data_IF_484611407895
#
_entry.id   IF_484611407895
#
_cell.length_a   1.000
_cell.length_b   1.000
_cell.length_c   1.000
_cell.angle_alpha   90.00
_cell.angle_beta   90.00
_cell.angle_gamma   90.00
#
_symmetry.space_group_name_H-M   'P 1'
#
loop_
_entity.id
_entity.type
_entity.pdbx_description
1 polymer ?
#
# COMPACT_ATOMS: atom_id res chain seq x y z
N UNK A 1 -2.00 21.13 -2.39
CA UNK A 1 -3.06 21.66 -1.58
C UNK A 1 -2.59 20.27 -0.49
N UNK A 2 -3.39 20.52 0.47
CA UNK A 2 -3.58 19.64 1.74
C UNK A 2 -4.31 18.50 2.03
N UNK A 3 -3.87 17.19 1.96
CA UNK A 3 -5.07 16.19 1.44
C UNK A 3 -6.20 15.90 2.81
N UNK A 4 -6.04 16.86 3.61
CA UNK A 4 -6.83 16.90 4.74
C UNK A 4 -6.40 15.93 6.17
N UNK A 5 -7.29 15.42 6.72
CA UNK A 5 -6.99 14.19 7.96
C UNK A 5 -7.98 13.40 8.17
N UNK A 6 -7.52 12.34 8.87
CA UNK A 6 -8.45 11.37 9.51
C UNK A 6 -8.75 11.09 10.88
N UNK A 7 -9.80 10.53 11.16
CA UNK A 7 -10.21 10.16 12.65
C UNK A 7 -10.91 8.94 12.21
N UNK A 8 -11.31 8.34 13.47
CA UNK A 8 -11.82 7.18 14.02
C UNK A 8 -13.54 7.42 13.54
N UNK A 9 -13.79 6.40 13.04
CA UNK A 9 -15.81 6.52 12.95
C UNK A 9 -16.55 6.39 14.31
N UNK A 10 -17.45 7.66 14.53
CA UNK A 10 -18.21 7.74 15.68
C UNK A 10 -19.23 7.09 15.53
N UNK A 11 -19.37 6.24 14.18
CA UNK A 11 -20.50 5.48 14.25
C UNK A 11 -20.11 4.44 14.99
N UNK A 12 -21.17 3.64 16.25
CA UNK A 12 -21.09 2.76 17.49
C UNK A 12 -21.27 1.07 16.40
N UNK A 13 -21.76 1.41 15.54
CA UNK A 13 -22.17 -0.36 14.97
C UNK A 13 -20.94 -0.30 13.44
N UNK A 14 -20.34 0.67 13.63
CA UNK A 14 -19.16 0.48 12.38
C UNK A 14 -17.91 1.19 12.38
N UNK A 15 -16.91 0.32 13.76
CA UNK A 15 -16.04 1.15 13.58
C UNK A 15 -15.06 0.90 12.61
N UNK A 16 -14.35 2.31 12.09
CA UNK A 16 -13.21 2.55 11.27
C UNK A 16 -12.93 3.80 10.99
N UNK A 17 -12.36 4.46 10.19
CA UNK A 17 -11.13 5.64 9.88
C UNK A 17 -12.50 6.28 8.66
N UNK A 18 -12.35 7.88 9.16
CA UNK A 18 -12.69 8.43 8.44
C UNK A 18 -11.89 9.75 7.89
N UNK A 19 -11.90 9.30 6.25
CA UNK A 19 -11.53 10.52 5.88
C UNK A 19 -12.26 12.22 5.62
N UNK A 20 -11.14 13.30 5.63
CA UNK A 20 -11.93 14.51 5.99
C UNK A 20 -11.18 15.36 5.16
N UNK A 21 -11.38 16.24 4.07
CA UNK A 21 -10.80 16.67 2.90
C UNK A 21 -10.45 18.12 4.05
N UNK A 22 -9.44 18.69 4.16
CA UNK A 22 -8.76 20.01 4.57
C UNK A 22 -9.73 21.21 4.38
N UNK A 23 -10.68 21.72 5.32
CA UNK A 23 -11.57 23.30 5.68
C UNK A 23 -11.47 24.09 4.75
N UNK A 24 -9.88 24.57 4.39
CA UNK A 24 -9.25 25.70 3.79
C UNK A 24 -8.41 25.45 2.96
N UNK A 25 -8.52 24.04 2.12
CA UNK A 25 -7.85 23.64 0.97
C UNK A 25 -6.68 24.47 0.52
N UNK A 26 -5.85 24.40 2.17
CA UNK A 26 -4.61 25.26 2.24
C UNK A 26 -3.59 24.58 1.47
N UNK A 27 -2.99 25.42 0.31
CA UNK A 27 -1.80 24.94 -0.11
C UNK A 27 -0.53 24.79 0.71
N UNK A 28 -0.05 23.63 0.58
CA UNK A 28 1.49 23.44 1.23
C UNK A 28 2.63 23.05 0.35
N UNK A 29 3.63 23.40 0.78
CA UNK A 29 5.20 23.42 0.21
C UNK A 29 6.11 22.37 0.84
N UNK A 30 5.64 21.30 1.57
CA UNK A 30 6.07 20.07 1.54
C UNK A 30 4.96 19.34 2.53
N UNK A 31 5.39 18.19 2.22
CA UNK A 31 4.65 17.06 3.23
C UNK A 31 2.80 16.92 2.82
N UNK A 32 2.39 16.09 3.50
CA UNK A 32 0.88 16.27 2.69
C UNK A 32 -0.46 16.85 3.56
N UNK A 33 0.11 17.25 4.65
CA UNK A 33 -1.01 17.80 5.82
C UNK A 33 -0.60 18.98 5.92
N UNK A 34 -1.68 20.28 6.00
CA UNK A 34 -1.49 21.79 6.60
C UNK A 34 -0.92 21.62 8.00
N UNK A 35 -0.62 21.97 8.97
CA UNK A 35 -0.12 22.23 10.43
C UNK A 35 -1.75 21.79 11.43
N UNK A 36 -2.69 21.95 11.01
CA UNK A 36 -3.83 22.78 11.35
C UNK A 36 -4.80 21.15 11.08
N UNK A 37 -4.77 20.10 9.58
CA UNK A 37 -4.93 18.66 9.39
C UNK A 37 -4.02 17.94 10.22
N UNK A 38 -2.74 17.80 10.36
CA UNK A 38 -1.70 17.37 11.26
C UNK A 38 -1.97 17.23 12.58
N UNK A 39 -2.32 18.39 12.82
CA UNK A 39 -3.20 18.28 14.45
C UNK A 39 -4.20 17.88 15.09
N UNK A 40 -4.77 17.27 13.41
CA UNK A 40 -6.45 16.77 13.88
C UNK A 40 -6.62 15.24 13.53
N UNK A 41 -5.47 14.69 12.74
CA UNK A 41 -4.68 13.32 12.43
C UNK A 41 -4.65 12.22 13.62
N UNK A 42 -5.38 11.40 13.94
CA UNK A 42 -5.64 10.66 14.91
C UNK A 42 -5.08 9.17 14.18
N UNK A 43 -5.04 9.17 12.76
CA UNK A 43 -4.38 7.95 12.58
C UNK A 43 -2.84 7.65 12.66
N UNK A 44 -1.93 8.60 12.77
CA UNK A 44 -0.65 8.73 12.94
C UNK A 44 -0.87 7.90 14.20
N UNK A 45 -1.16 8.18 15.09
CA UNK A 45 -1.00 6.91 16.63
C UNK A 45 -1.16 5.61 16.21
N UNK A 46 -2.00 5.31 15.26
CA UNK A 46 -2.00 3.77 15.35
C UNK A 46 -1.10 3.07 15.20
N UNK A 47 0.00 3.49 14.60
CA UNK A 47 1.36 3.08 14.03
C UNK A 47 1.93 2.74 15.50
N UNK A 48 2.21 3.53 16.73
CA UNK A 48 2.99 3.14 17.90
C UNK A 48 1.76 2.97 18.82
N UNK A 49 0.60 2.68 18.82
CA UNK A 49 -0.40 2.43 19.52
C UNK A 49 -0.02 0.99 20.37
N UNK A 50 0.35 -0.23 19.87
CA UNK A 50 0.77 -1.04 20.74
C UNK A 50 2.15 -1.21 22.23
N UNK A 51 2.74 0.52 21.65
CA UNK A 51 3.91 0.77 22.50
C UNK A 51 3.20 2.25 23.50
N UNK A 52 2.24 2.42 23.16
CA UNK A 52 1.43 3.93 23.57
C UNK A 52 0.33 3.92 23.37
N UNK A 53 -0.72 2.51 24.16
CA UNK A 53 -1.98 2.32 23.79
C UNK A 53 -3.13 3.84 24.45
N UNK A 54 -2.44 4.71 25.72
CA UNK A 54 -2.97 5.69 26.35
C UNK A 54 -3.32 7.02 25.21
N UNK A 55 -2.37 7.34 23.91
CA UNK A 55 -2.27 8.02 22.95
C UNK A 55 -4.06 7.88 21.97
N UNK A 56 -4.71 6.44 22.10
CA UNK A 56 -5.44 6.80 20.94
C UNK A 56 -6.66 7.58 21.65
N UNK A 57 -7.67 7.28 20.78
CA UNK A 57 -9.03 8.21 21.17
C UNK A 57 -9.86 7.23 21.34
N UNK A 58 -11.15 7.44 21.73
CA UNK A 58 -12.09 6.23 21.95
C UNK A 58 -12.65 5.67 20.54
N UNK A 59 -12.93 6.40 20.06
CA UNK A 59 -13.28 5.97 18.52
C UNK A 59 -11.91 5.04 17.57
N UNK A 60 -10.52 5.72 17.97
CA UNK A 60 -9.07 4.98 17.21
C UNK A 60 -8.76 3.92 18.12
N UNK A 61 -9.45 3.55 19.31
CA UNK A 61 -9.52 2.62 20.34
C UNK A 61 -10.40 1.13 19.87
N UNK A 62 -11.41 1.67 19.48
CA UNK A 62 -12.52 1.05 19.05
C UNK A 62 -12.01 0.42 17.72
N UNK A 63 -11.36 1.27 16.48
CA UNK A 63 -10.84 0.50 15.47
C UNK A 63 -9.68 -0.03 15.56
N UNK A 64 -8.59 0.23 16.72
CA UNK A 64 -7.39 -0.65 17.16
C UNK A 64 -7.99 -2.11 17.55
N UNK A 65 -9.19 -2.32 18.56
CA UNK A 65 -9.84 -3.57 19.10
C UNK A 65 -10.44 -4.54 17.84
N UNK A 66 -10.54 -4.21 16.62
CA UNK A 66 -10.89 -4.93 15.58
C UNK A 66 -10.00 -6.09 15.75
N UNK A 67 -10.61 -7.04 14.64
CA UNK A 67 -9.44 -8.07 14.15
C UNK A 67 -8.90 -7.77 13.22
N UNK A 68 -7.31 -7.87 13.24
CA UNK A 68 -6.21 -7.62 12.41
C UNK A 68 -5.20 -9.04 11.94
N UNK A 69 -4.90 -8.88 10.36
CA UNK A 69 -4.45 -9.47 9.86
C UNK A 69 -2.92 -9.34 9.60
N UNK A 70 -2.21 -9.81 9.77
CA UNK A 70 -0.90 -10.10 9.25
C UNK A 70 -0.47 -10.52 7.91
N UNK A 71 0.28 -9.81 6.91
CA UNK A 71 0.37 -9.83 6.04
C UNK A 71 2.29 -9.58 4.98
N UNK A 72 2.39 -10.82 4.78
CA UNK A 72 3.80 -10.86 3.78
C UNK A 72 3.58 -10.22 2.14
N UNK A 73 3.85 -9.07 1.91
CA UNK A 73 3.61 -8.83 0.88
C UNK A 73 4.53 -8.57 -0.03
N UNK A 74 4.68 -9.51 -1.61
CA UNK A 74 6.01 -9.26 -2.26
C UNK A 74 5.55 -8.33 -3.51
N UNK A 75 7.02 -6.93 -3.76
CA UNK A 75 6.78 -6.39 -4.69
C UNK A 75 7.72 -7.32 -6.40
N UNK A 76 6.90 -6.75 -7.40
CA UNK A 76 7.88 -7.21 -8.31
C UNK A 76 8.87 -7.99 -8.38
N UNK A 77 9.99 -6.97 -8.23
CA UNK A 77 11.39 -6.59 -8.15
C UNK A 77 12.23 -7.95 -7.10
N UNK A 78 10.95 -9.17 -6.10
CA UNK A 78 11.03 -9.90 -5.43
C UNK A 78 11.72 -9.35 -3.93
N UNK A 79 11.16 -8.18 -3.49
CA UNK A 79 11.93 -7.35 -2.67
C UNK A 79 10.23 -7.35 -1.59
N UNK A 80 10.26 -7.39 -0.14
CA UNK A 80 9.44 -7.84 0.60
C UNK A 80 8.75 -7.01 1.71
N UNK A 81 7.67 -7.02 2.01
CA UNK A 81 6.89 -6.54 3.50
C UNK A 81 6.71 -7.23 3.92
N UNK A 82 6.31 -7.04 5.61
CA UNK A 82 5.35 -7.29 6.59
C UNK A 82 4.53 -6.25 6.48
N UNK A 83 3.32 -6.16 7.10
CA UNK A 83 2.43 -4.96 7.46
C UNK A 83 1.09 -5.72 7.89
N UNK A 84 0.29 -5.14 8.49
CA UNK A 84 -1.29 -5.29 9.28
C UNK A 84 -2.44 -4.62 8.80
N UNK A 85 -3.52 -5.55 8.14
CA UNK A 85 -5.03 -4.74 8.06
C UNK A 85 -5.91 -4.99 9.09
N UNK A 86 -6.42 -4.34 8.82
CA UNK A 86 -7.63 -4.92 10.13
C UNK A 86 -8.60 -5.41 8.97
N UNK A 87 -9.79 -6.01 9.26
CA UNK A 87 -10.93 -7.40 8.66
C UNK A 87 -11.29 -6.09 7.68
N UNK A 88 -11.64 -4.85 8.03
CA UNK A 88 -12.80 -4.24 7.02
C UNK A 88 -11.93 -3.19 6.33
N UNK A 89 -10.34 -3.10 6.15
CA UNK A 89 -9.71 -3.14 5.24
C UNK A 89 -8.82 -3.98 4.27
N UNK A 90 -9.50 -5.56 4.21
CA UNK A 90 -9.08 -6.42 3.86
C UNK A 90 -9.87 -6.31 2.67
N UNK A 91 -9.79 -6.68 1.14
CA UNK A 91 -8.42 -6.38 0.72
C UNK A 91 -7.56 -5.57 0.40
N UNK A 92 -8.35 -4.41 0.46
CA UNK A 92 -8.27 -3.06 -0.12
C UNK A 92 -6.88 -2.43 0.18
N UNK A 93 -6.54 -2.88 1.85
CA UNK A 93 -5.31 -2.71 1.96
C UNK A 93 -4.28 -3.06 1.10
N UNK A 94 -4.06 -4.14 0.22
CA UNK A 94 -3.13 -4.54 -0.29
C UNK A 94 -2.96 -4.26 -1.64
N UNK A 95 -4.30 -4.12 -2.20
CA UNK A 95 -4.91 -3.13 -3.23
C UNK A 95 -4.03 -1.94 -3.21
N UNK A 96 -4.03 -1.07 -2.31
CA UNK A 96 -3.16 0.07 -2.21
C UNK A 96 -1.97 -0.24 -2.12
N UNK A 97 -1.33 -0.68 -1.67
CA UNK A 97 0.10 -1.42 -1.37
C UNK A 97 1.24 -1.24 -2.87
N UNK A 98 0.48 -2.03 -4.15
CA UNK A 98 0.75 -2.14 -5.29
C UNK A 98 1.94 -3.35 -5.24
N UNK A 99 1.38 -4.47 -4.95
CA UNK A 99 1.69 -5.73 -4.53
C UNK A 99 2.08 -6.51 -5.29
N UNK A 100 2.97 -7.20 -6.20
CA UNK A 100 2.66 -8.28 -7.24
C UNK A 100 1.88 -9.81 -6.17
N UNK A 101 2.05 -9.79 -5.01
CA UNK A 101 1.68 -11.00 -4.55
C UNK A 101 2.03 -11.07 -3.21
N UNK A 102 0.77 -11.23 -1.96
CA UNK A 102 0.90 -11.22 -0.72
C UNK A 102 0.27 -12.68 0.09
N UNK A 103 0.58 -12.69 1.20
CA UNK A 103 0.12 -14.08 2.09
C UNK A 103 -0.53 -13.47 3.49
N UNK A 104 -1.49 -13.37 3.62
CA UNK A 104 -2.13 -13.34 5.20
C UNK A 104 -1.65 -14.84 5.78
N UNK A 105 -0.50 -14.58 7.01
CA UNK A 105 0.18 -15.36 7.93
C UNK A 105 -0.04 -15.66 9.06
N UNK A 106 -1.12 -14.62 9.53
CA UNK A 106 -1.67 -14.32 11.18
C UNK A 106 -2.80 -13.77 10.98
N UNK A 107 -3.52 -14.19 12.09
CA UNK A 107 -4.84 -13.30 12.46
C UNK A 107 -4.76 -13.04 14.40
N UNK A 108 -4.89 -12.11 14.65
CA UNK A 108 -5.11 -11.64 15.59
C UNK A 108 -6.34 -10.94 16.24
N UNK A 109 -7.05 -10.71 17.48
CA UNK A 109 -8.46 -10.33 17.66
C UNK A 109 -8.41 -8.57 17.61
N UNK A 110 -6.91 -8.15 17.55
CA UNK A 110 -7.04 -6.70 17.83
C UNK A 110 -5.77 -5.84 16.84
N UNK A 111 -5.27 -4.84 16.44
CA UNK A 111 -4.60 -4.48 15.81
C UNK A 111 -3.24 -4.38 17.23
N UNK A 112 -3.14 -4.38 18.49
CA UNK A 112 -2.00 -4.33 19.19
C UNK A 112 -1.29 -5.54 19.16
N UNK A 113 -2.10 -6.27 19.42
CA UNK A 113 -1.35 -7.85 19.04
C UNK A 113 -0.75 -8.06 17.84
N UNK A 114 -1.50 -7.77 16.54
CA UNK A 114 -1.28 -7.95 15.43
C UNK A 114 0.70 -6.82 15.53
N UNK A 115 0.73 -6.04 15.58
CA UNK A 115 1.52 -5.07 15.48
C UNK A 115 2.94 -5.32 16.39
N UNK A 116 2.83 -5.97 17.81
CA UNK A 116 3.63 -6.89 18.21
C UNK A 116 4.59 -8.28 17.38
N UNK A 117 3.29 -8.89 16.39
CA UNK A 117 3.91 -9.79 15.79
C UNK A 117 4.58 -9.30 14.49
N UNK A 118 3.85 -7.93 13.88
CA UNK A 118 4.93 -7.26 12.95
C UNK A 118 6.04 -7.20 13.22
N UNK A 119 6.52 -5.99 14.60
CA UNK A 119 7.93 -6.15 14.84
C UNK A 119 8.43 -7.61 14.99
N UNK A 120 8.15 -8.26 15.37
CA UNK A 120 8.46 -9.51 15.45
C UNK A 120 9.44 -10.06 14.44
N UNK A 121 8.00 -10.39 13.45
CA UNK A 121 8.99 -10.66 11.79
C UNK A 121 9.82 -9.54 11.36
N UNK A 122 9.52 -8.71 11.89
CA UNK A 122 10.91 -7.66 11.48
C UNK A 122 12.14 -7.59 12.18
N UNK A 123 12.37 -7.98 13.12
CA UNK A 123 13.57 -8.25 14.04
C UNK A 123 13.81 -9.65 13.86
N UNK A 124 13.01 -10.78 13.69
CA UNK A 124 13.47 -11.99 13.64
C UNK A 124 13.84 -12.81 12.02
N UNK A 125 12.73 -11.99 10.94
CA UNK A 125 13.32 -12.34 9.84
C UNK A 125 13.64 -11.36 8.73
N UNK A 126 13.75 -10.34 9.68
CA UNK A 126 14.77 -9.39 8.56
C UNK A 126 13.70 -8.17 7.62
N UNK A 127 12.33 -8.64 7.76
CA UNK A 127 11.25 -8.10 6.86
C UNK A 127 11.16 -7.05 7.34
N UNK A 128 11.26 -5.83 6.55
CA UNK A 128 10.93 -4.30 6.61
C UNK A 128 9.44 -4.41 6.77
N UNK A 129 8.96 -3.16 7.28
CA UNK A 129 7.18 -2.73 7.57
C UNK A 129 6.83 -1.36 6.38
N UNK A 130 7.97 -0.89 5.75
CA UNK A 130 8.30 0.00 4.73
C UNK A 130 8.76 0.01 3.84
N UNK A 131 8.09 0.32 2.46
CA UNK A 131 8.53 0.69 1.17
C UNK A 131 8.35 1.69 0.76
N UNK A 132 9.48 2.75 0.15
CA UNK A 132 8.93 3.92 -0.07
C UNK A 132 8.71 3.86 -1.80
N UNK A 133 7.40 4.82 -2.18
CA UNK A 133 7.09 5.08 -3.45
C UNK A 133 7.90 4.60 -4.85
N UNK A 134 9.33 5.27 -4.77
CA UNK A 134 10.33 5.38 -5.40
C UNK A 134 10.61 4.03 -6.17
N UNK A 135 10.86 3.18 -4.54
CA UNK A 135 11.34 1.68 -4.94
C UNK A 135 10.15 0.85 -5.52
N UNK A 136 8.60 0.73 -4.82
CA UNK A 136 7.95 0.27 -5.64
C UNK A 136 7.63 0.48 -7.14
N UNK A 137 7.83 1.91 -7.09
CA UNK A 137 7.58 2.58 -9.03
C UNK A 137 8.65 1.62 -9.67
N UNK A 138 10.13 1.42 -9.15
CA UNK A 138 10.91 0.81 -9.83
C UNK A 138 10.86 -1.28 -9.88
N UNK A 139 10.20 -1.16 -9.13
CA UNK A 139 10.04 -2.58 -9.06
C UNK A 139 9.13 -2.91 -10.02
N UNK A 140 7.95 -2.25 -10.49
CA UNK A 140 6.96 -2.70 -11.76
C UNK A 140 8.00 -2.19 -12.83
N UNK A 141 8.70 -1.50 -12.91
CA UNK A 141 9.87 -1.36 -14.16
C UNK A 141 11.00 -2.18 -14.35
N UNK A 142 10.90 -3.00 -13.28
CA UNK A 142 11.97 -3.86 -13.29
C UNK A 142 11.47 -5.23 -12.75
N UNK A 143 10.45 -5.59 -12.89
CA UNK A 143 10.10 -7.62 -12.64
C UNK A 143 10.73 -8.45 -12.71
N UNK A 144 10.90 -9.36 -11.53
CA UNK A 144 11.46 -10.32 -11.60
C UNK A 144 10.90 -11.54 -12.50
N UNK A 145 11.22 -12.65 -13.39
CA UNK A 145 10.00 -13.71 -13.91
C UNK A 145 9.62 -14.60 -13.00
N UNK A 146 8.47 -14.74 -13.42
CA UNK A 146 7.01 -15.07 -12.15
C UNK A 146 7.74 -16.05 -11.91
N UNK A 147 8.67 -17.47 -11.95
CA UNK A 147 9.42 -18.45 -11.05
C UNK A 147 9.90 -17.90 -10.03
N UNK A 148 11.23 -17.26 -10.56
CA UNK A 148 11.51 -16.35 -9.41
C UNK A 148 10.86 -15.61 -8.29
N UNK A 149 9.93 -14.90 -8.73
CA UNK A 149 9.08 -13.94 -7.82
C UNK A 149 8.57 -14.54 -7.09
N UNK A 150 7.72 -16.10 -7.39
CA UNK A 150 7.24 -17.09 -6.27
C UNK A 150 7.86 -17.50 -5.65
N UNK A 151 9.24 -18.11 -5.95
CA UNK A 151 10.10 -18.57 -5.13
C UNK A 151 10.30 -17.92 -3.80
N UNK A 152 10.55 -16.77 -3.82
CA UNK A 152 11.14 -15.04 -3.02
C UNK A 152 9.37 -14.94 -2.52
N UNK A 153 8.63 -15.13 -2.81
CA UNK A 153 7.68 -14.86 -2.23
C UNK A 153 7.54 -15.97 -0.86
N UNK A 154 7.63 -17.51 -1.30
CA UNK A 154 7.60 -18.77 -0.83
C UNK A 154 8.54 -18.86 0.07
N UNK A 155 9.69 -18.20 0.22
CA UNK A 155 11.06 -17.83 1.27
C UNK A 155 10.47 -17.18 1.99
N UNK A 156 9.67 -15.73 2.03
CA UNK A 156 9.86 -14.77 2.75
C UNK A 156 8.56 -14.94 3.69
N UNK A 157 7.28 -15.87 3.55
CA UNK A 157 6.48 -16.28 4.32
C UNK A 157 6.80 -17.27 5.14
N UNK A 158 7.67 -18.15 4.44
CA UNK A 158 8.33 -19.39 5.08
C UNK A 158 9.55 -18.34 6.58
N UNK A 159 9.97 -17.29 6.05
CA UNK A 159 10.29 -17.22 7.56
C UNK A 159 10.21 -16.17 8.25
N UNK A 160 8.84 -15.82 7.83
CA UNK A 160 7.99 -15.01 8.68
C UNK A 160 7.26 -15.80 9.43
N UNK A 161 6.81 -17.08 9.58
CA UNK A 161 6.48 -17.76 9.99
C UNK A 161 7.10 -18.73 11.18
N UNK A 162 7.97 -18.85 10.88
CA UNK A 162 9.51 -19.55 11.68
C UNK A 162 9.94 -18.28 12.97
N UNK A 163 9.47 -16.85 12.26
CA UNK A 163 9.98 -15.94 13.14
C UNK A 163 8.51 -15.44 14.46
N UNK A 164 7.36 -15.77 13.54
CA UNK A 164 6.21 -15.88 14.50
C UNK A 164 5.73 -16.81 15.35
N UNK A 165 6.38 -18.35 15.02
CA UNK A 165 6.50 -19.32 15.74
C UNK A 165 7.65 -19.23 17.06
N UNK A 166 8.69 -18.53 16.89
CA UNK A 166 10.03 -18.66 17.97
C UNK A 166 9.14 -17.05 18.93
N UNK A 167 8.57 -16.67 18.09
CA UNK A 167 8.02 -14.68 19.20
C UNK A 167 6.68 -15.64 20.10
N UNK A 168 6.60 -16.64 19.58
CA UNK A 168 5.02 -17.14 20.74
C UNK A 168 5.87 -18.20 21.50
N UNK A 169 6.87 -18.42 21.92
CA UNK A 169 7.35 -19.09 22.44
C UNK A 169 7.59 -17.97 24.12
N UNK A 170 8.13 -17.08 23.50
CA UNK A 170 8.42 -16.22 24.81
C UNK A 170 6.81 -15.17 25.09
N UNK A 171 5.62 -14.90 24.45
CA UNK A 171 4.91 -14.38 24.54
C UNK A 171 3.82 -15.34 24.65
N UNK A 172 3.23 -16.61 25.68
CA UNK A 172 2.61 -17.71 25.65
C UNK A 172 0.77 -16.79 25.71
N UNK A 173 0.28 -15.97 26.09
CA UNK A 173 -0.69 -14.94 26.43
C UNK A 173 -1.27 -14.21 25.55
N UNK A 174 -0.29 -14.28 23.53
CA UNK A 174 -0.68 -13.54 22.64
C UNK A 174 -1.48 -14.70 21.91
N UNK A 175 -2.96 -13.75 21.70
CA UNK A 175 -3.87 -14.61 21.20
C UNK A 175 -3.15 -14.81 19.50
N UNK A 176 -2.48 -15.37 18.76
CA UNK A 176 -2.41 -15.42 17.42
C UNK A 176 -2.84 -16.90 16.87
N UNK A 177 -3.77 -16.51 15.38
CA UNK A 177 -3.91 -17.61 14.60
C UNK A 177 -2.99 -17.86 13.63
N UNK A 178 -2.96 -18.66 13.20
CA UNK A 178 -1.80 -18.65 11.79
C UNK A 178 -2.92 -19.17 10.44
N UNK A 179 -2.57 -18.19 9.54
CA UNK A 179 -3.15 -18.11 8.44
C UNK A 179 -2.51 -18.90 7.25
N UNK A 180 -2.85 -19.26 5.66
CA UNK A 180 -2.06 -19.49 4.71
C UNK A 180 -3.30 -19.17 4.07
N UNK A 181 -4.00 -17.92 3.75
CA UNK A 181 -4.64 -17.42 2.64
C UNK A 181 -4.03 -16.31 1.58
N UNK A 182 -3.94 -16.74 0.50
CA UNK A 182 -3.61 -15.87 -0.46
C UNK A 182 -4.23 -14.26 -0.45
N UNK A 183 -3.70 -13.26 -1.16
CA UNK A 183 -4.45 -12.34 -0.96
C UNK A 183 -5.28 -12.32 -2.56
N UNK A 184 -6.22 -11.93 -2.68
CA UNK A 184 -6.83 -11.73 -4.16
C UNK A 184 -6.94 -10.15 -4.09
N UNK A 185 -6.98 -9.55 -5.04
CA UNK A 185 -7.58 -8.33 -5.33
C UNK A 185 -8.98 -7.94 -5.09
N UNK A 186 -9.29 -6.61 -4.66
CA UNK A 186 -10.63 -6.56 -4.66
C UNK A 186 -11.40 -6.35 -6.02
N UNK A 187 -12.67 -6.66 -6.46
CA UNK A 187 -13.42 -7.10 -7.25
C UNK A 187 -13.30 -5.59 -8.30
N UNK A 188 -13.13 -4.50 -7.76
CA UNK A 188 -12.62 -2.98 -8.49
C UNK A 188 -11.35 -3.21 -9.33
N UNK A 189 -10.37 -4.17 -8.23
CA UNK A 189 -9.03 -4.17 -8.44
C UNK A 189 -8.39 -5.13 -9.03
N UNK A 190 -9.16 -6.16 -8.99
CA UNK A 190 -8.89 -7.54 -9.97
C UNK A 190 -8.56 -7.27 -11.26
N UNK A 191 -9.67 -6.94 -12.25
CA UNK A 191 -9.48 -6.60 -13.65
C UNK A 191 -8.38 -5.98 -13.78
N UNK A 192 -7.95 -4.47 -13.20
CA UNK A 192 -6.68 -3.41 -13.21
C UNK A 192 -5.43 -4.32 -13.18
N UNK A 193 -5.47 -4.78 -11.83
CA UNK A 193 -4.04 -5.62 -11.58
C UNK A 193 -3.92 -6.74 -12.77
N UNK A 194 -4.97 -7.43 -13.31
CA UNK A 194 -4.65 -8.82 -14.20
C UNK A 194 -3.73 -7.85 -15.47
N UNK A 195 -4.69 -6.59 -16.21
CA UNK A 195 -4.31 -6.25 -16.92
C UNK A 195 -2.75 -6.19 -16.46
N UNK A 196 -2.55 -5.40 -15.33
CA UNK A 196 -0.90 -5.31 -15.09
C UNK A 196 -0.19 -6.45 -15.35
N UNK A 197 -0.70 -7.32 -14.68
CA UNK A 197 0.48 -8.42 -14.56
C UNK A 197 0.63 -9.40 -15.74
N UNK A 198 -0.98 -9.27 -16.64
CA UNK A 198 -0.30 -9.63 -18.16
C UNK A 198 0.79 -9.23 -18.82
N UNK A 199 1.55 -8.30 -18.68
CA UNK A 199 2.68 -7.45 -19.12
C UNK A 199 4.12 -8.00 -18.44
N UNK A 200 3.92 -8.76 -17.71
CA UNK A 200 5.54 -9.48 -16.91
C UNK A 200 5.81 -10.96 -17.68
N UNK A 201 6.56 -11.02 -18.67
CA UNK A 201 8.18 -10.22 -17.77
C UNK A 201 8.62 -9.03 -18.84
N UNK A 202 7.61 -8.20 -19.24
CA UNK A 202 8.04 -6.86 -20.00
C UNK A 202 7.96 -6.18 -19.40
N UNK A 203 8.80 -5.33 -19.04
CA UNK A 203 8.93 -4.38 -18.53
C UNK A 203 8.38 -3.15 -18.90
N UNK A 204 7.14 -2.33 -18.28
CA UNK A 204 6.99 -0.81 -19.06
C UNK A 204 7.65 0.08 -18.50
N UNK A 205 7.92 0.72 -19.52
CA UNK A 205 8.92 1.89 -19.53
C UNK A 205 8.36 2.82 -18.34
N UNK A 206 9.05 3.66 -18.06
CA UNK A 206 9.40 4.40 -16.83
C UNK A 206 8.76 6.00 -17.45
N UNK A 207 7.63 6.30 -17.44
CA UNK A 207 7.02 7.71 -17.63
C UNK A 207 7.79 8.45 -16.68
N UNK A 208 7.58 10.18 -17.07
CA UNK A 208 7.59 11.34 -16.47
C UNK A 208 6.11 11.51 -16.19
N UNK A 209 5.89 11.20 -15.50
CA UNK A 209 4.62 11.91 -14.42
C UNK A 209 4.32 13.20 -14.09
N UNK A 210 5.32 14.08 -14.32
CA UNK A 210 5.31 15.12 -13.57
C UNK A 210 4.15 16.29 -14.60
N UNK A 211 3.34 16.82 -13.75
CA UNK A 211 2.32 17.64 -14.24
C UNK A 211 2.86 18.87 -13.62
N UNK A 212 3.52 19.96 -13.97
CA UNK A 212 3.90 21.26 -13.79
C UNK A 212 3.44 22.03 -14.82
N UNK A 213 2.16 22.08 -14.52
CA UNK A 213 1.13 22.98 -14.85
C UNK A 213 0.92 22.73 -16.76
N UNK A 214 1.75 21.48 -16.78
CA UNK A 214 0.80 20.55 -18.04
C UNK A 214 -0.19 20.05 -18.21
N UNK A 215 -0.50 19.47 -19.67
CA UNK A 215 -1.97 18.64 -19.42
C UNK A 215 -1.42 16.97 -20.06
N UNK A 216 -1.48 16.16 -19.24
CA UNK A 216 -1.39 15.07 -19.42
C UNK A 216 -2.59 13.84 -19.79
N UNK A 217 -2.77 13.58 -20.95
CA UNK A 217 -3.66 12.36 -21.31
C UNK A 217 -3.20 11.41 -22.05
N UNK A 218 -3.51 10.15 -21.66
CA UNK A 218 -3.41 8.25 -21.77
C UNK A 218 -4.69 7.81 -21.52
N UNK A 219 -4.42 6.65 -22.35
CA UNK A 219 -5.13 5.53 -22.27
C UNK A 219 -4.94 4.41 -21.35
N UNK A 220 -5.51 4.53 -20.10
CA UNK A 220 -5.25 3.46 -19.17
C UNK A 220 -5.41 1.99 -19.72
N UNK A 221 -4.72 0.96 -19.21
CA UNK A 221 -4.71 -0.33 -19.77
C UNK A 221 -4.69 -1.26 -18.35
N UNK A 222 -4.27 -0.79 -17.40
CA UNK A 222 -4.16 -1.38 -15.81
C UNK A 222 -3.80 -0.35 -15.13
N UNK A 223 -3.77 -1.26 -13.54
CA UNK A 223 -3.68 -0.60 -12.51
C UNK A 223 -3.38 -1.43 -11.15
N UNK A 224 -2.03 -1.07 -10.57
CA UNK A 224 -1.47 -1.21 -9.10
C UNK A 224 -1.42 -0.57 -7.86
N UNK A 225 -2.43 -0.29 -7.19
CA UNK A 225 -2.01 0.92 -6.36
C UNK A 225 -2.51 2.46 -6.67
N UNK A 226 -1.12 3.27 -6.23
CA UNK A 226 -1.07 3.93 -7.25
C UNK A 226 -0.14 4.40 -8.55
N UNK A 227 0.21 3.31 -8.92
CA UNK A 227 0.70 2.76 -10.80
C UNK A 227 -0.29 2.56 -11.50
N UNK A 228 -0.14 3.31 -12.48
CA UNK A 228 -1.24 2.72 -14.01
C UNK A 228 -0.58 3.13 -15.21
N UNK A 229 -0.74 1.71 -15.41
CA UNK A 229 -0.11 1.41 -16.94
C UNK A 229 -0.66 1.60 -18.32
N UNK A 230 -0.70 2.42 -19.06
CA UNK A 230 -1.13 3.45 -19.84
C UNK A 230 -0.45 3.51 -21.47
N UNK A 231 -1.05 4.03 -22.39
CA UNK A 231 -0.28 4.13 -23.49
C UNK A 231 -0.67 5.68 -24.33
N UNK A 232 -0.22 5.97 -25.15
CA UNK A 232 -0.68 7.04 -26.44
C UNK A 232 -0.40 6.85 -27.47
N UNK A 233 -1.59 6.52 -28.31
CA UNK A 233 -1.54 5.78 -29.81
C UNK A 233 -1.48 4.29 -29.64
N UNK A 234 -0.27 3.74 -29.48
CA UNK A 234 0.35 3.00 -29.89
C UNK A 234 0.05 1.75 -28.67
N UNK A 235 -1.31 0.87 -28.42
CA UNK A 235 -1.16 0.10 -27.46
C UNK A 235 -0.06 -0.91 -26.58
N UNK A 236 0.73 -1.14 -28.11
CA UNK A 236 2.14 -1.59 -27.87
C UNK A 236 3.39 -0.73 -26.94
N UNK A 237 3.18 0.62 -27.16
CA UNK A 237 4.43 1.24 -26.49
C UNK A 237 3.97 1.55 -25.04
N UNK A 238 3.45 0.77 -24.01
CA UNK A 238 2.41 0.86 -22.95
C UNK A 238 3.93 1.41 -21.99
N UNK A 239 3.66 2.07 -20.87
CA UNK A 239 4.45 2.96 -20.05
C UNK A 239 4.05 2.95 -18.57
N UNK A 240 4.40 2.91 -18.22
CA UNK A 240 4.09 2.94 -16.21
C UNK A 240 3.93 4.57 -16.19
N UNK A 241 2.95 5.09 -15.05
CA UNK A 241 2.47 6.28 -14.81
C UNK A 241 2.58 6.39 -13.18
N UNK A 242 3.30 7.20 -12.46
CA UNK A 242 3.03 7.36 -10.88
C UNK A 242 2.17 8.41 -10.91
N UNK A 243 1.24 7.95 -10.36
CA UNK A 243 -0.06 8.97 -9.98
C UNK A 243 -0.17 9.34 -8.23
N UNK A 244 1.12 8.95 -8.06
CA UNK A 244 1.62 9.51 -6.19
C UNK A 244 2.39 11.08 -6.84
N UNK A 245 2.83 11.42 -7.67
CA UNK A 245 3.50 12.55 -8.09
C UNK A 245 2.31 13.87 -8.29
N UNK A 246 0.89 13.46 -8.46
CA UNK A 246 -0.20 14.22 -8.45
C UNK A 246 -0.97 14.36 -6.95
N UNK A 247 0.20 13.79 -6.10
CA UNK A 247 -0.54 13.85 -4.71
C UNK A 247 -0.08 15.40 -4.71
N UNK A 248 -1.63 15.84 -4.01
CA UNK A 248 -1.62 17.56 -3.55
C UNK A 248 -1.59 18.55 -4.40
N UNK A 249 -1.86 18.07 -5.76
CA UNK A 249 -2.20 19.00 -7.23
C UNK A 249 -3.69 19.44 -7.47
N UNK A 250 -4.02 20.32 -7.45
CA UNK A 250 -5.41 20.76 -8.32
C UNK A 250 -5.50 20.60 -9.59
N UNK A 251 -5.95 19.08 -10.09
CA UNK A 251 -6.09 18.70 -11.53
C UNK A 251 -7.99 19.29 -11.87
N UNK A 252 -7.35 19.75 -12.77
CA UNK A 252 -9.16 20.12 -13.61
C UNK A 252 -8.75 18.73 -14.91
N UNK A 253 -10.21 18.34 -15.17
CA UNK A 253 -10.15 17.25 -16.78
C UNK A 253 -9.85 18.05 -17.89
N UNK A 254 -9.31 17.46 -18.62
CA UNK A 254 -9.40 18.13 -20.28
C UNK A 254 -9.41 17.15 -20.98
N UNK A 255 -9.21 17.41 -22.03
CA UNK A 255 -9.68 16.32 -23.56
C UNK A 255 -8.50 16.26 -24.64
N UNK A 256 -7.22 17.26 -23.87
CA UNK A 256 -6.17 17.00 -24.88
C UNK A 256 -5.37 15.79 -24.82
N UNK A 257 -4.74 15.43 -25.67
CA UNK A 257 -3.52 14.67 -25.79
C UNK A 257 -2.42 14.91 -25.58
N UNK A 258 -1.60 14.53 -24.71
CA UNK A 258 -0.32 15.44 -24.60
C UNK A 258 0.87 14.35 -25.24
N UNK A 259 2.13 15.10 -25.48
CA UNK A 259 2.66 14.39 -25.78
C UNK A 259 3.62 13.64 -24.59
N UNK A 260 3.24 12.19 -24.27
CA UNK A 260 4.25 11.84 -23.05
C UNK A 260 5.81 11.90 -23.56
N UNK A 261 6.60 12.28 -22.64
CA UNK A 261 7.63 11.75 -23.02
C UNK A 261 8.23 10.21 -22.00
N UNK A 262 8.16 9.43 -22.79
CA UNK A 262 8.54 8.10 -22.76
C UNK A 262 10.09 8.32 -22.89
N UNK A 263 10.62 7.81 -21.53
CA UNK A 263 12.18 7.47 -21.51
C UNK A 263 12.75 6.40 -22.70
N UNK A 264 13.22 6.09 -23.58
CA UNK A 264 13.10 4.66 -24.50
C UNK A 264 14.61 4.40 -24.20
N UNK A 265 14.22 3.35 -23.68
CA UNK A 265 16.07 2.75 -23.43
C UNK A 265 16.82 2.58 -24.69
N UNK A 266 17.98 3.15 -24.27
CA UNK A 266 18.83 3.50 -25.42
C UNK A 266 19.38 1.97 -25.64
N UNK A 267 18.72 0.62 -25.21
CA UNK A 267 19.75 -0.36 -25.47
C UNK A 267 18.95 -1.48 -25.09
#
# INVERSE_FOLDING_TARGET
FCSGYTTGSTDPGTPGTRRHPCPEAARIDRGQQCPRCAARDEFTALHSAHLYPGTLTDSMRAYAMLEHRLYIATFPDGTHKVGTSSLTSTPRRLDEQAVATATYVALAPNGLAIRRAEDAVTALAGIGQVKQVASKYRAWTHPLPGAQLRTAHEDAVARARAALTEFLVGEPDLQLSALDEQWVPSLAMNRPYAALRARNPEPLAPCDSTLDGSTAGFFCTGAAGQFVSAHVGDPDAAFLVNTAEWRNLLVVPDRGFTRVRVQGSLF
#
